data_IF_411270043505
#
_entry.id   IF_411270043505
#
_cell.length_a   1.000
_cell.length_b   1.000
_cell.length_c   1.000
_cell.angle_alpha   90.00
_cell.angle_beta   90.00
_cell.angle_gamma   90.00
#
_symmetry.space_group_name_H-M   'P 1'
#
loop_
_entity.id
_entity.type
_entity.pdbx_description
1 polymer ?
#
# COMPACT_ATOMS: atom_id res chain seq x y z
N UNK A 1 -44.45 14.22 -24.78
CA UNK A 1 -43.67 13.11 -24.52
C UNK A 1 -42.45 13.10 -24.93
N UNK A 2 -41.97 14.59 -25.09
CA UNK A 2 -40.45 14.58 -25.40
C UNK A 2 -39.15 13.82 -24.25
N UNK A 3 -39.34 14.26 -23.05
CA UNK A 3 -38.31 14.53 -22.07
C UNK A 3 -38.32 12.43 -21.63
N UNK A 4 -39.98 12.12 -21.74
CA UNK A 4 -39.75 10.44 -21.35
C UNK A 4 -38.67 9.85 -21.91
N UNK A 5 -38.79 9.81 -22.88
CA UNK A 5 -37.73 9.01 -23.83
C UNK A 5 -36.23 9.17 -23.55
N UNK A 6 -35.62 9.93 -23.14
CA UNK A 6 -34.69 10.97 -22.61
C UNK A 6 -33.78 10.40 -21.66
N UNK A 7 -35.19 9.94 -20.07
CA UNK A 7 -35.13 10.14 -18.96
C UNK A 7 -34.98 8.44 -18.94
N UNK A 8 -35.82 7.81 -19.62
CA UNK A 8 -35.56 6.43 -20.65
C UNK A 8 -34.01 5.56 -20.76
N UNK A 9 -34.29 6.46 -21.59
CA UNK A 9 -32.91 5.92 -22.19
C UNK A 9 -31.45 6.26 -21.42
N UNK A 10 -31.77 7.36 -20.33
CA UNK A 10 -30.45 7.60 -19.17
C UNK A 10 -30.45 6.59 -17.90
N UNK A 11 -31.56 6.04 -18.08
CA UNK A 11 -31.57 4.86 -16.73
C UNK A 11 -31.13 3.29 -17.52
N UNK A 12 -31.16 3.14 -19.03
CA UNK A 12 -31.52 2.40 -19.39
C UNK A 12 -29.67 1.97 -20.19
N UNK A 13 -29.18 3.91 -20.34
CA UNK A 13 -27.73 3.69 -20.62
C UNK A 13 -26.82 3.55 -19.28
N UNK A 14 -27.39 3.33 -17.64
CA UNK A 14 -27.19 3.60 -16.10
C UNK A 14 -26.85 2.13 -16.21
N UNK A 15 -27.97 1.33 -16.59
CA UNK A 15 -27.90 -0.22 -16.20
C UNK A 15 -26.47 -0.84 -16.96
N UNK A 16 -26.16 -0.38 -18.01
CA UNK A 16 -25.28 -1.04 -18.91
C UNK A 16 -23.77 -0.37 -18.71
N UNK A 17 -23.57 0.83 -17.68
CA UNK A 17 -22.44 1.29 -17.01
C UNK A 17 -22.07 0.80 -15.70
N UNK A 18 -23.08 0.13 -14.85
CA UNK A 18 -22.30 -0.50 -13.26
C UNK A 18 -22.05 -2.02 -14.69
N UNK A 19 -20.30 -1.54 -14.69
CA UNK A 19 -19.32 -2.57 -14.92
C UNK A 19 -19.31 -3.43 -13.93
N UNK A 20 -19.81 -4.56 -14.47
CA UNK A 20 -19.34 -5.92 -13.50
C UNK A 20 -17.80 -6.18 -13.19
N UNK A 21 -17.15 -4.67 -12.81
CA UNK A 21 -16.52 -4.50 -11.97
C UNK A 21 -16.71 -5.02 -10.52
N UNK A 22 -16.79 -6.34 -10.42
CA UNK A 22 -15.96 -7.08 -9.44
C UNK A 22 -15.31 -6.79 -8.52
N UNK A 23 -16.20 -5.62 -7.42
CA UNK A 23 -15.17 -5.00 -6.26
C UNK A 23 -14.82 -5.65 -5.47
N UNK A 24 -14.86 -7.16 -5.37
CA UNK A 24 -14.09 -8.16 -4.80
C UNK A 24 -12.44 -8.13 -5.77
N UNK A 25 -12.48 -8.46 -7.26
CA UNK A 25 -11.59 -7.97 -8.03
C UNK A 25 -10.74 -7.19 -7.26
N UNK A 26 -10.98 -5.95 -6.97
CA UNK A 26 -10.44 -4.65 -6.80
C UNK A 26 -9.73 -4.80 -5.52
N UNK A 27 -10.88 -5.20 -4.50
CA UNK A 27 -10.25 -5.66 -3.30
C UNK A 27 -9.25 -6.40 -2.79
N UNK A 28 -9.05 -7.36 -3.90
CA UNK A 28 -8.34 -8.31 -3.54
C UNK A 28 -6.62 -8.03 -4.52
N UNK A 29 -6.76 -7.01 -5.43
CA UNK A 29 -6.04 -6.28 -6.40
C UNK A 29 -5.23 -5.78 -5.50
N UNK A 30 -5.89 -4.62 -4.96
CA UNK A 30 -5.26 -3.73 -3.72
C UNK A 30 -4.83 -4.10 -2.58
N UNK A 31 -5.26 -5.57 -2.03
CA UNK A 31 -4.67 -5.71 -0.64
C UNK A 31 -3.62 -6.92 -0.78
N UNK A 32 -3.32 -7.23 -2.54
CA UNK A 32 -2.41 -7.95 -2.19
C UNK A 32 -0.61 -6.93 -2.86
N UNK A 33 -1.42 -5.86 -3.30
CA UNK A 33 -0.58 -5.18 -3.48
C UNK A 33 0.08 -4.11 -2.20
N UNK A 34 -0.74 -3.88 -1.23
CA UNK A 34 -0.36 -3.58 0.08
C UNK A 34 -0.02 -4.31 0.69
N UNK A 35 -0.06 -5.68 0.83
CA UNK A 35 0.42 -6.66 2.14
C UNK A 35 1.94 -7.04 1.01
N UNK A 36 2.10 -6.57 -0.43
CA UNK A 36 3.67 -6.89 -0.72
C UNK A 36 4.89 -5.96 -0.26
N UNK A 37 3.67 -4.27 -0.48
CA UNK A 37 4.44 -3.40 -0.02
C UNK A 37 4.76 -3.39 1.63
N UNK A 38 3.37 -3.98 2.25
CA UNK A 38 4.25 -3.49 3.66
C UNK A 38 5.21 -4.76 4.02
N UNK A 39 4.78 -5.69 3.41
CA UNK A 39 5.93 -6.84 4.05
C UNK A 39 7.24 -6.68 3.28
N UNK A 40 7.26 -6.26 2.28
CA UNK A 40 8.62 -5.50 1.88
C UNK A 40 9.42 -4.62 2.97
N UNK A 41 8.56 -3.38 2.71
CA UNK A 41 8.81 -2.30 3.81
C UNK A 41 9.54 -2.93 5.30
N UNK A 42 8.93 -3.81 6.02
CA UNK A 42 8.77 -4.69 7.27
C UNK A 42 10.14 -5.56 7.29
N UNK A 43 10.18 -6.19 6.29
CA UNK A 43 11.49 -7.03 5.73
C UNK A 43 12.81 -5.92 5.84
N UNK A 44 12.94 -5.25 5.26
CA UNK A 44 13.73 -4.16 4.93
C UNK A 44 14.04 -3.53 6.10
N UNK A 45 13.16 -3.14 6.97
CA UNK A 45 13.31 -2.56 8.44
C UNK A 45 13.83 -3.32 9.39
N UNK A 46 13.92 -4.81 9.23
CA UNK A 46 14.17 -5.33 10.08
C UNK A 46 15.40 -5.99 9.58
N UNK A 47 15.92 -5.70 8.60
CA UNK A 47 17.59 -6.06 8.05
C UNK A 47 18.36 -4.76 8.32
N UNK A 48 17.76 -3.76 8.26
CA UNK A 48 18.36 -2.33 8.90
C UNK A 48 18.56 -2.53 10.13
N UNK A 49 17.72 -2.69 11.00
CA UNK A 49 17.50 -3.16 12.22
C UNK A 49 18.87 -4.05 12.76
N UNK A 50 19.01 -5.09 12.05
CA UNK A 50 19.83 -6.42 11.90
C UNK A 50 21.51 -5.84 12.08
N UNK A 51 21.55 -4.78 11.05
CA UNK A 51 22.53 -3.99 10.72
C UNK A 51 22.97 -2.69 11.77
N UNK A 52 21.86 -2.57 12.13
CA UNK A 52 22.61 -1.32 13.00
C UNK A 52 23.10 -1.87 14.43
N UNK A 53 22.18 -2.96 14.98
CA UNK A 53 22.95 -4.26 16.18
C UNK A 53 23.97 -4.99 15.54
N UNK A 54 24.78 -4.92 14.58
CA UNK A 54 25.97 -5.23 14.33
C UNK A 54 26.95 -4.07 14.47
N UNK A 55 26.54 -3.35 13.89
CA UNK A 55 27.31 -2.56 14.22
C UNK A 55 27.60 -1.42 15.54
N UNK A 56 26.55 -1.53 16.32
CA UNK A 56 26.33 -1.32 18.05
C UNK A 56 27.58 -2.05 18.48
N UNK A 57 27.74 -4.02 18.31
CA UNK A 57 28.83 -4.53 18.93
C UNK A 57 30.10 -4.48 18.07
N UNK A 58 30.07 -3.90 16.95
CA UNK A 58 31.49 -3.84 16.57
C UNK A 58 31.98 -2.36 17.38
N UNK A 59 30.89 -1.36 18.38
CA UNK A 59 31.48 0.02 18.62
C UNK A 59 31.48 1.10 17.78
N UNK A 60 30.57 1.03 16.91
CA UNK A 60 30.48 1.91 15.40
C UNK A 60 29.00 2.50 16.09
N UNK A 61 28.76 3.71 16.95
CA UNK A 61 27.56 4.24 17.54
C UNK A 61 27.29 5.26 16.83
N UNK A 62 27.68 6.34 16.07
CA UNK A 62 27.08 6.56 14.91
C UNK A 62 26.72 5.90 13.93
N UNK A 63 26.99 5.03 13.48
CA UNK A 63 26.84 4.42 12.32
C UNK A 63 25.53 3.48 12.37
N UNK A 64 25.93 2.77 13.87
CA UNK A 64 24.40 1.96 14.21
C UNK A 64 23.16 2.72 14.95
N UNK A 65 23.25 4.47 15.21
CA UNK A 65 22.44 4.98 15.48
C UNK A 65 21.25 5.44 14.21
N UNK A 66 22.22 5.91 13.12
CA UNK A 66 21.68 6.53 11.88
C UNK A 66 21.05 5.14 11.13
N UNK A 67 21.55 3.95 11.35
CA UNK A 67 20.59 2.53 10.41
C UNK A 67 19.60 2.25 11.86
N UNK A 68 19.59 2.38 12.97
CA UNK A 68 18.43 2.40 13.75
C UNK A 68 17.17 3.63 13.35
N UNK A 69 17.36 4.65 13.36
CA UNK A 69 16.67 5.77 12.69
C UNK A 69 16.21 5.42 11.02
N UNK A 70 17.23 4.67 10.45
CA UNK A 70 16.42 4.38 9.09
C UNK A 70 15.59 3.59 9.05
N UNK A 71 15.73 2.32 9.76
CA UNK A 71 14.95 1.23 10.12
C UNK A 71 13.42 1.47 11.07
N UNK A 72 13.87 2.73 11.93
CA UNK A 72 12.53 2.67 12.33
C UNK A 72 11.27 4.35 11.20
N UNK A 73 11.84 4.58 10.91
CA UNK A 73 11.59 5.62 9.47
C UNK A 73 10.73 4.73 8.44
N UNK A 74 12.08 3.34 7.86
CA UNK A 74 10.74 2.38 7.15
C UNK A 74 9.18 1.88 7.63
N UNK A 75 9.33 1.88 8.68
CA UNK A 75 8.23 1.52 9.78
C UNK A 75 7.12 2.45 10.25
N UNK A 76 7.25 3.49 10.17
CA UNK A 76 6.61 4.91 10.44
C UNK A 76 6.60 6.20 9.24
N UNK A 77 6.64 5.90 8.46
CA UNK A 77 6.75 7.15 7.30
C UNK A 77 6.30 6.56 6.10
N UNK A 78 6.31 4.91 6.19
CA UNK A 78 6.79 4.43 4.78
C UNK A 78 5.12 3.67 4.61
N UNK A 79 4.29 3.85 6.50
CA UNK A 79 2.55 3.52 6.23
C UNK A 79 1.87 4.57 6.56
#
# INVERSE_FOLDING_TARGET
MKNFSKILAFFILSMFFVSDVTADEWAEEDCLEYEQMIGGLVWLSGETLDMSDKARKAGKEEEAKELFEASFALVTDGI
#
